data_IF_895922422259
#
_entry.id   IF_895922422259
#
_cell.length_a   1.000
_cell.length_b   1.000
_cell.length_c   1.000
_cell.angle_alpha   90.00
_cell.angle_beta   90.00
_cell.angle_gamma   90.00
#
_symmetry.space_group_name_H-M   'P 1'
#
loop_
_entity.id
_entity.type
_entity.pdbx_description
1 polymer ?
#
# COMPACT_ATOMS: atom_id res chain seq x y z
N UNK A 1 -8.73 -7.02 -21.02
CA UNK A 1 -7.42 -7.14 -20.43
C UNK A 1 -7.78 -8.60 -18.60
N UNK A 2 -6.55 -8.48 -18.31
CA UNK A 2 -6.79 -8.89 -17.30
C UNK A 2 -5.57 -8.90 -16.36
N UNK A 3 -6.49 -9.02 -15.27
CA UNK A 3 -5.30 -9.01 -13.67
C UNK A 3 -5.49 -9.81 -13.08
N UNK A 4 -4.23 -10.24 -12.47
CA UNK A 4 -3.50 -11.40 -11.77
C UNK A 4 -3.45 -11.00 -10.02
N UNK A 5 -4.49 -11.47 -9.02
CA UNK A 5 -4.65 -11.02 -8.35
C UNK A 5 -4.52 -11.98 -7.06
N UNK A 6 -3.49 -11.62 -6.21
CA UNK A 6 -2.84 -12.49 -5.38
C UNK A 6 -4.03 -13.10 -4.42
N UNK A 7 -5.19 -11.99 -3.49
CA UNK A 7 -5.71 -12.16 -3.04
C UNK A 7 -6.86 -10.98 -3.05
N UNK A 8 -7.89 -11.44 -2.69
CA UNK A 8 -9.06 -10.26 -2.61
C UNK A 8 -9.97 -10.91 -1.28
N UNK A 9 -10.37 -9.47 -0.61
CA UNK A 9 -10.73 -10.22 0.84
C UNK A 9 -10.81 -8.94 1.34
N UNK A 10 -12.45 -8.92 2.59
CA UNK A 10 -12.80 -7.84 3.28
C UNK A 10 -12.08 -7.42 4.21
N UNK A 11 -11.72 -6.59 5.48
CA UNK A 11 -11.01 -6.53 6.28
C UNK A 11 -11.11 -4.46 7.14
N UNK A 12 -10.51 -4.13 7.62
CA UNK A 12 -10.45 -3.07 8.29
C UNK A 12 -8.57 -2.60 8.30
N UNK A 13 -8.93 -1.55 7.35
CA UNK A 13 -7.51 -0.94 7.38
C UNK A 13 -6.83 -0.74 7.94
N UNK A 14 -6.03 -1.18 8.41
CA UNK A 14 -4.62 -1.62 9.44
C UNK A 14 -3.96 -0.36 9.92
N UNK A 15 -3.50 0.76 8.37
CA UNK A 15 -2.15 1.10 8.42
C UNK A 15 -2.77 2.86 8.06
N UNK A 16 -2.18 4.04 8.52
CA UNK A 16 -2.57 5.27 8.02
C UNK A 16 -3.71 6.40 8.15
N UNK A 17 -4.13 7.18 7.35
CA UNK A 17 -5.31 7.78 8.03
C UNK A 17 -6.32 7.27 7.82
N UNK A 18 -6.38 6.13 7.21
CA UNK A 18 -7.62 5.80 6.85
C UNK A 18 -8.00 4.34 7.67
N UNK A 19 -6.97 4.01 8.71
CA UNK A 19 -6.66 3.24 10.04
C UNK A 19 -8.47 3.23 10.74
N UNK A 20 -8.51 1.66 10.47
CA UNK A 20 -10.03 1.04 11.08
C UNK A 20 -11.06 0.98 10.39
N UNK A 21 -10.96 1.77 8.93
CA UNK A 21 -12.18 1.77 7.82
C UNK A 21 -12.46 0.70 7.04
N UNK A 22 -13.77 0.08 7.25
CA UNK A 22 -13.56 -0.70 6.46
C UNK A 22 -13.17 -1.22 4.96
N UNK A 23 -12.61 -1.86 4.29
CA UNK A 23 -12.16 -2.06 3.05
C UNK A 23 -11.86 -3.37 2.36
N UNK A 24 -12.10 -3.34 1.42
CA UNK A 24 -12.01 -4.26 0.32
C UNK A 24 -10.91 -4.39 -0.13
N UNK A 25 -9.97 -5.44 0.00
CA UNK A 25 -8.61 -5.49 -0.62
C UNK A 25 -8.16 -6.02 -1.49
N UNK A 26 -7.74 -5.47 -2.63
CA UNK A 26 -7.29 -6.12 -3.83
C UNK A 26 -5.81 -6.06 -4.24
N UNK A 27 -5.07 -7.27 -3.58
CA UNK A 27 -3.66 -7.22 -3.64
C UNK A 27 -3.37 -8.22 -5.04
N UNK A 28 -3.10 -7.22 -5.63
CA UNK A 28 -2.04 -7.91 -7.33
C UNK A 28 -0.82 -8.54 -6.87
N UNK A 29 -0.43 -9.53 -7.92
CA UNK A 29 0.74 -10.04 -7.87
C UNK A 29 1.62 -9.65 -8.54
N UNK A 30 3.09 -9.47 -8.06
CA UNK A 30 4.12 -9.28 -8.85
C UNK A 30 4.52 -7.65 -8.39
N UNK A 31 5.56 -7.42 -8.35
CA UNK A 31 6.20 -6.24 -8.14
C UNK A 31 7.72 -6.11 -9.23
N UNK A 32 7.96 -5.02 -8.99
CA UNK A 32 9.44 -4.41 -9.52
C UNK A 32 10.87 -4.21 -9.04
N UNK A 33 10.29 -4.01 -7.53
CA UNK A 33 11.46 -3.84 -6.78
C UNK A 33 11.97 -5.39 -5.90
N UNK A 34 11.14 -6.25 -6.24
CA UNK A 34 11.50 -7.56 -5.83
C UNK A 34 10.24 -8.83 -6.09
N UNK A 35 11.06 -9.84 -6.91
CA UNK A 35 10.54 -11.42 -7.17
C UNK A 35 9.68 -11.73 -6.45
N UNK A 36 9.57 -11.80 -5.04
CA UNK A 36 9.16 -12.30 -4.34
C UNK A 36 9.51 -13.75 -3.62
N UNK A 37 10.61 -14.12 -4.02
CA UNK A 37 11.54 -15.49 -3.86
C UNK A 37 12.51 -14.99 -3.19
N UNK A 38 12.55 -15.87 -1.66
CA UNK A 38 13.89 -15.79 -0.80
C UNK A 38 15.28 -16.02 -1.23
N UNK A 39 15.38 -16.52 -2.91
CA UNK A 39 16.03 -16.70 -3.02
C UNK A 39 17.00 -15.45 -3.77
N UNK A 40 16.13 -14.59 -4.51
CA UNK A 40 16.40 -13.54 -5.00
C UNK A 40 16.78 -12.00 -4.11
N UNK A 41 15.85 -12.45 -2.80
CA UNK A 41 15.96 -11.23 -1.82
C UNK A 41 17.48 -10.24 -1.36
N UNK A 42 18.45 -10.87 -1.43
CA UNK A 42 19.88 -10.24 -1.61
C UNK A 42 19.93 -9.15 -2.11
N UNK A 43 19.59 -9.61 -3.94
CA UNK A 43 19.60 -8.42 -4.75
C UNK A 43 18.70 -7.48 -4.92
N UNK A 44 16.94 -7.86 -3.71
CA UNK A 44 16.11 -7.22 -4.84
C UNK A 44 16.60 -6.16 -4.09
N UNK A 45 15.86 -4.77 -4.76
CA UNK A 45 15.62 -3.26 -4.12
C UNK A 45 14.88 -3.41 -2.92
N UNK A 46 13.78 -3.68 -2.69
CA UNK A 46 12.95 -4.15 -1.62
C UNK A 46 13.21 -5.39 -0.83
N UNK A 47 14.79 -5.21 0.28
CA UNK A 47 14.77 -6.81 0.98
C UNK A 47 14.00 -6.80 1.94
N UNK A 48 13.37 -5.86 2.96
CA UNK A 48 12.40 -6.10 4.19
C UNK A 48 11.38 -6.62 3.55
N UNK A 49 10.63 -6.77 2.21
CA UNK A 49 9.61 -6.78 2.12
C UNK A 49 8.79 -7.88 2.71
N UNK A 50 7.82 -8.19 3.84
CA UNK A 50 6.83 -9.17 4.36
C UNK A 50 5.45 -8.95 4.24
N UNK A 51 5.23 -8.79 2.45
CA UNK A 51 4.12 -9.33 2.33
C UNK A 51 4.65 -10.26 0.80
N UNK A 52 3.28 -11.10 0.95
CA UNK A 52 2.92 -12.31 -0.30
C UNK A 52 2.31 -11.76 -1.38
N UNK A 53 2.79 -12.00 -2.34
CA UNK A 53 2.36 -11.41 -3.50
C UNK A 53 2.72 -11.91 -4.97
N UNK A 54 2.71 -13.15 -4.58
CA UNK A 54 3.52 -14.72 -5.55
C UNK A 54 1.98 -14.83 -6.25
N UNK A 55 2.21 -15.32 -7.45
CA UNK A 55 0.69 -16.82 -8.00
C UNK A 55 -0.51 -15.62 -8.22
N UNK A 56 -1.28 -16.45 -7.41
CA UNK A 56 -3.02 -15.67 -7.55
C UNK A 56 -3.99 -15.78 -8.68
N UNK A 57 -5.32 -15.34 -8.93
CA UNK A 57 -6.07 -15.61 -9.77
C UNK A 57 -6.41 -14.96 -11.10
N UNK A 58 -6.85 -15.16 -12.27
CA UNK A 58 -6.64 -14.19 -13.27
C UNK A 58 -8.04 -13.94 -13.04
N UNK A 59 -8.48 -12.48 -13.17
CA UNK A 59 -9.74 -11.68 -13.60
C UNK A 59 -9.83 -11.09 -14.60
N UNK A 60 -11.06 -11.28 -15.01
CA UNK A 60 -11.08 -10.45 -16.24
C UNK A 60 -11.95 -9.20 -15.48
N UNK A 61 -11.82 -7.49 -16.01
CA UNK A 61 -12.12 -6.64 -15.67
C UNK A 61 -13.94 -6.84 -14.71
N UNK A 62 -14.73 -7.07 -15.69
CA UNK A 62 -16.04 -7.22 -14.60
C UNK A 62 -16.17 -7.99 -13.65
N UNK A 63 -15.19 -9.61 -13.95
CA UNK A 63 -15.35 -10.47 -12.65
C UNK A 63 -14.56 -9.59 -11.94
N UNK A 64 -13.73 -9.28 -11.62
CA UNK A 64 -13.28 -8.78 -10.51
C UNK A 64 -13.65 -7.05 -9.77
N UNK A 65 -14.67 -6.82 -10.52
CA UNK A 65 -15.24 -5.62 -9.87
C UNK A 65 -16.65 -6.46 -9.22
N UNK A 66 -17.32 -7.38 -9.86
CA UNK A 66 -18.02 -8.03 -9.33
C UNK A 66 -17.70 -9.20 -8.06
N UNK A 67 -16.38 -9.60 -8.25
CA UNK A 67 -15.83 -10.34 -6.39
C UNK A 67 -15.69 -9.15 -5.78
N UNK A 68 -15.60 -8.25 -6.05
CA UNK A 68 -14.87 -7.11 -5.07
C UNK A 68 -16.56 -6.57 -4.41
N UNK A 69 -17.29 -6.01 -5.10
CA UNK A 69 -18.65 -6.04 -4.84
C UNK A 69 -19.46 -7.28 -3.89
N UNK A 70 -19.59 -8.31 -4.04
CA UNK A 70 -19.68 -9.77 -3.43
C UNK A 70 -19.25 -9.90 -1.80
N UNK A 71 -18.07 -9.10 -1.41
CA UNK A 71 -17.22 -8.78 -0.54
C UNK A 71 -18.23 -8.02 0.32
N UNK A 72 -18.37 -6.68 -0.18
CA UNK A 72 -19.11 -5.99 0.65
C UNK A 72 -20.50 -6.23 1.14
N UNK A 73 -20.52 -5.51 2.37
CA UNK A 73 -21.72 -6.01 3.17
C UNK A 73 -23.14 -5.52 2.38
N UNK A 74 -23.71 -6.19 2.65
CA UNK A 74 -25.58 -6.00 1.94
C UNK A 74 -25.91 -5.00 2.62
N UNK A 75 -26.11 -4.03 2.05
CA UNK A 75 -26.99 -2.43 2.22
C UNK A 75 -26.24 -1.47 3.11
N UNK A 76 -24.54 -1.94 3.03
CA UNK A 76 -23.87 -0.84 3.50
C UNK A 76 -23.72 0.15 2.02
N UNK A 77 -23.57 1.27 2.77
CA UNK A 77 -23.07 2.71 1.96
C UNK A 77 -21.74 2.79 1.88
N UNK A 78 -20.81 3.58 0.95
CA UNK A 78 -19.39 3.98 1.73
C UNK A 78 -18.85 2.91 1.20
N UNK A 79 -18.94 2.45 0.11
CA UNK A 79 -17.66 1.35 -0.14
C UNK A 79 -16.42 2.12 -0.64
N UNK A 80 -15.57 0.75 0.31
CA UNK A 80 -14.15 1.61 0.16
C UNK A 80 -13.35 0.51 -0.38
N UNK A 81 -12.44 0.26 -1.16
CA UNK A 81 -11.32 -0.33 -2.22
C UNK A 81 -10.05 0.55 -1.45
N UNK A 82 -8.79 -1.24 -1.63
CA UNK A 82 -7.18 -0.12 -1.25
C UNK A 82 -6.53 -1.23 -1.94
N UNK A 83 -6.14 -1.03 -3.62
CA UNK A 83 -5.75 -1.75 -4.45
C UNK A 83 -4.15 -1.59 -4.02
N UNK A 84 -3.31 -2.57 -3.93
CA UNK A 84 -2.24 -2.86 -2.91
C UNK A 84 -1.68 -4.58 -3.77
N UNK A 85 -0.66 -4.82 -2.79
CA UNK A 85 0.13 -5.81 -3.66
C UNK A 85 1.80 -5.86 -3.70
N UNK A 86 2.11 -6.32 -4.63
CA UNK A 86 3.73 -6.41 -4.95
C UNK A 86 3.80 -4.93 -5.52
N UNK A 87 3.02 -4.20 -6.23
CA UNK A 87 3.40 -3.25 -6.94
C UNK A 87 1.87 -3.27 -8.05
N UNK A 88 1.01 -2.28 -7.19
CA UNK A 88 -0.42 -2.52 -8.51
C UNK A 88 -0.72 -1.96 -9.45
N UNK A 89 0.30 -0.66 -8.86
CA UNK A 89 0.12 0.48 -10.43
C UNK A 89 1.17 -0.97 -12.13
N UNK A 90 1.76 -1.44 -11.61
CA UNK A 90 2.04 -2.86 -12.81
C UNK A 90 0.97 -3.20 -13.77
N UNK A 91 -0.44 -3.48 -12.81
CA UNK A 91 -1.46 -4.08 -13.59
C UNK A 91 -2.71 -3.28 -13.50
N UNK A 92 -3.14 -1.87 -12.64
CA UNK A 92 -4.11 -1.26 -12.29
C UNK A 92 -3.94 -0.27 -13.60
N UNK A 93 -5.14 -0.27 -14.57
CA UNK A 93 -5.76 0.83 -15.50
C UNK A 93 -6.60 2.25 -15.26
N UNK A 94 -7.00 2.35 -16.11
CA UNK A 94 -8.00 3.63 -16.15
C UNK A 94 -9.34 2.68 -16.25
N UNK A 95 -9.74 1.84 -16.87
CA UNK A 95 -10.59 0.70 -17.03
C UNK A 95 -11.13 0.53 -15.74
N UNK A 96 -10.29 -0.32 -15.13
CA UNK A 96 -10.48 -0.40 -13.42
C UNK A 96 -10.70 0.18 -12.87
N UNK A 97 -9.84 1.41 -12.89
CA UNK A 97 -10.71 2.69 -11.79
C UNK A 97 -11.83 2.94 -12.14
N UNK A 98 -12.30 3.32 -12.99
CA UNK A 98 -13.53 3.83 -13.60
C UNK A 98 -14.78 2.85 -13.45
N UNK A 99 -14.61 1.52 -13.52
CA UNK A 99 -15.23 0.49 -13.02
C UNK A 99 -15.43 0.43 -11.70
N UNK A 100 -14.51 0.67 -11.00
CA UNK A 100 -14.80 0.41 -9.45
C UNK A 100 -15.34 1.77 -8.90
N UNK A 101 -15.33 2.53 -9.61
CA UNK A 101 -16.12 3.81 -9.14
C UNK A 101 -17.46 4.16 -9.26
N UNK A 102 -17.86 3.49 -11.06
CA UNK A 102 -18.96 3.20 -11.28
C UNK A 102 -19.63 1.89 -10.31
N UNK A 103 -19.28 1.12 -9.72
CA UNK A 103 -19.51 0.55 -8.84
C UNK A 103 -20.06 0.98 -7.18
N UNK A 104 -19.50 2.06 -7.11
CA UNK A 104 -19.71 3.02 -5.98
C UNK A 104 -18.32 2.96 -5.19
N UNK A 105 -17.29 2.39 -5.17
CA UNK A 105 -16.21 2.37 -4.73
C UNK A 105 -15.40 3.81 -4.66
N UNK A 106 -15.30 4.25 -3.54
CA UNK A 106 -14.09 4.75 -2.85
C UNK A 106 -12.73 4.32 -3.36
N UNK A 107 -11.39 4.35 -3.87
CA UNK A 107 -10.19 3.72 -4.53
C UNK A 107 -8.97 4.15 -4.05
N UNK A 108 -8.59 3.79 -3.13
CA UNK A 108 -7.07 3.68 -2.38
C UNK A 108 -6.35 3.31 -3.10
N UNK A 109 -5.31 3.27 -3.03
CA UNK A 109 -4.14 2.64 -3.73
C UNK A 109 -2.75 2.67 -2.69
N UNK A 110 -2.22 1.64 -2.56
CA UNK A 110 -0.98 2.00 -2.34
C UNK A 110 0.52 1.22 -2.71
N UNK A 111 1.17 2.27 -2.74
CA UNK A 111 2.65 2.25 -4.04
C UNK A 111 3.30 2.38 -3.84
N UNK A 112 4.55 1.69 -4.09
CA UNK A 112 6.23 2.18 -4.49
C UNK A 112 6.09 3.46 -5.01
N UNK A 113 5.55 3.90 -5.60
CA UNK A 113 5.33 5.25 -6.37
C UNK A 113 6.85 5.44 -7.84
N UNK A 114 7.13 4.33 -7.99
CA UNK A 114 7.59 3.88 -9.35
C UNK A 114 7.31 4.22 -10.24
N UNK A 115 6.22 3.68 -10.38
CA UNK A 115 4.84 4.03 -11.87
C UNK A 115 3.87 5.15 -11.49
N UNK A 116 3.29 5.85 -12.46
CA UNK A 116 2.42 6.84 -12.70
C UNK A 116 1.08 5.95 -12.43
N UNK A 117 -0.10 7.14 -11.89
CA UNK A 117 -1.13 6.56 -11.88
C UNK A 117 -2.02 6.27 -13.71
N UNK A 118 -2.71 5.88 -13.37
CA UNK A 118 -3.43 5.31 -14.81
C UNK A 118 -4.29 6.31 -14.98
N UNK A 119 -5.06 6.92 -13.96
CA UNK A 119 -5.77 8.21 -13.88
C UNK A 119 -6.36 8.64 -12.70
N UNK A 120 -7.51 9.23 -12.05
CA UNK A 120 -7.83 9.98 -10.65
C UNK A 120 -7.91 8.59 -9.65
N UNK A 121 -7.40 8.69 -8.99
CA UNK A 121 -7.56 7.87 -7.44
C UNK A 121 -8.15 9.18 -6.21
N UNK A 122 -8.77 8.30 -5.23
CA UNK A 122 -9.61 9.20 -4.49
C UNK A 122 -8.25 9.16 -3.33
N UNK A 123 -7.50 8.25 -3.06
CA UNK A 123 -6.38 8.48 -2.01
C UNK A 123 -5.02 7.68 -2.37
N UNK A 124 -4.40 8.51 -2.74
CA UNK A 124 -2.91 7.88 -2.93
C UNK A 124 -2.05 7.69 -1.15
N UNK A 125 -1.67 6.54 -1.44
CA UNK A 125 -0.33 6.37 -0.04
C UNK A 125 0.72 6.07 -0.68
N UNK A 126 1.61 6.60 -0.98
CA UNK A 126 2.98 6.17 -1.56
C UNK A 126 4.22 5.81 -0.73
N UNK A 127 4.82 4.98 -0.79
CA UNK A 127 5.75 4.30 0.02
C UNK A 127 7.43 4.49 -0.97
N UNK A 128 7.81 5.11 -0.71
CA UNK A 128 9.11 4.88 -1.60
C UNK A 128 10.29 4.07 -1.08
N UNK A 129 11.03 3.56 -2.08
CA UNK A 129 11.92 2.59 -1.22
C UNK A 129 13.72 3.09 -1.74
N UNK A 130 14.70 3.27 -1.12
CA UNK A 130 15.67 3.12 -1.26
C UNK A 130 16.33 2.77 -2.65
N UNK A 131 16.68 3.56 -3.44
CA UNK A 131 17.16 3.05 -4.86
C UNK A 131 16.42 2.97 -5.82
N UNK A 132 15.08 3.45 -5.67
CA UNK A 132 13.87 3.60 -6.81
C UNK A 132 13.75 4.34 -6.64
N UNK A 133 13.09 4.90 -8.59
CA UNK A 133 12.88 6.74 -8.87
C UNK A 133 11.41 6.76 -8.39
N UNK A 134 10.77 7.49 -8.15
CA UNK A 134 10.05 8.28 -7.44
C UNK A 134 9.06 8.51 -8.55
N UNK A 135 8.35 8.11 -9.28
CA UNK A 135 7.56 8.98 -10.38
C UNK A 135 6.35 9.92 -10.23
N UNK A 136 5.89 9.82 -8.87
CA UNK A 136 4.55 10.19 -8.16
C UNK A 136 5.26 12.20 -7.69
N UNK A 137 4.36 13.00 -8.23
CA UNK A 137 4.81 14.23 -7.14
C UNK A 137 4.00 15.13 -6.53
N UNK A 138 2.87 13.76 -5.91
CA UNK A 138 2.10 13.92 -5.25
C UNK A 138 1.79 13.14 -4.37
N UNK A 139 1.11 12.87 -3.22
CA UNK A 139 0.38 12.14 -2.39
C UNK A 139 -0.52 12.63 -1.44
N UNK A 140 -1.88 12.14 -0.76
CA UNK A 140 -2.48 11.96 0.25
C UNK A 140 -1.17 11.64 1.50
N UNK A 141 -0.75 10.35 1.33
CA UNK A 141 -0.08 9.73 2.29
C UNK A 141 1.32 9.65 2.45
N UNK A 142 2.58 10.35 2.42
CA UNK A 142 3.79 9.49 2.29
C UNK A 142 4.01 8.74 3.66
N UNK A 143 4.42 7.36 2.94
CA UNK A 143 4.61 5.99 4.31
C UNK A 143 6.01 5.96 3.90
N UNK A 144 6.75 6.28 5.20
CA UNK A 144 8.50 5.52 5.02
C UNK A 144 8.86 4.43 5.98
N UNK A 145 9.11 3.22 5.31
CA UNK A 145 9.57 1.70 6.37
C UNK A 145 10.73 2.65 7.08
N UNK A 146 11.22 2.50 7.88
CA UNK A 146 12.21 3.09 9.42
C UNK A 146 12.06 2.15 10.30
N UNK A 147 13.78 2.16 10.35
CA UNK A 147 14.69 2.87 9.65
C UNK A 147 15.00 1.98 8.48
N UNK A 148 15.77 2.71 7.16
CA UNK A 148 15.57 2.31 6.41
C UNK A 148 17.11 2.75 5.49
N UNK A 149 17.97 1.51 4.86
CA UNK A 149 19.47 2.52 4.74
C UNK A 149 19.08 3.11 3.45
N UNK A 150 19.48 4.39 3.20
CA UNK A 150 19.30 4.89 1.62
C UNK A 150 18.15 6.05 2.27
N UNK A 151 17.56 5.47 2.70
CA UNK A 151 16.58 6.94 3.35
C UNK A 151 16.60 7.88 4.48
N UNK A 152 17.15 9.14 4.20
CA UNK A 152 16.63 10.02 5.53
C UNK A 152 15.28 11.04 5.10
N UNK A 153 14.33 10.58 6.03
CA UNK A 153 12.72 10.95 6.22
C UNK A 153 13.53 12.96 6.04
N UNK A 154 14.31 13.44 5.91
CA UNK A 154 14.50 15.01 5.97
C UNK A 154 14.21 15.45 4.56
N UNK A 155 15.02 14.02 3.50
CA UNK A 155 14.50 14.54 1.92
C UNK A 155 13.93 14.71 1.72
N UNK A 156 12.06 13.94 2.94
CA UNK A 156 11.10 13.96 1.63
C UNK A 156 10.26 15.46 2.57
N UNK A 157 10.81 16.06 2.86
CA UNK A 157 9.87 17.05 3.88
C UNK A 157 9.19 18.35 2.88
N UNK A 158 10.15 18.45 1.76
CA UNK A 158 9.57 19.09 0.71
C UNK A 158 8.27 17.93 -0.28
N UNK A 159 7.91 16.74 -0.28
CA UNK A 159 7.39 16.19 -0.79
C UNK A 159 5.88 16.41 -0.05
N UNK A 160 5.03 16.85 -1.26
CA UNK A 160 3.83 17.40 -1.21
C UNK A 160 2.70 16.33 -0.77
N UNK A 161 2.33 15.47 0.58
CA UNK A 161 1.77 14.84 0.96
C UNK A 161 1.21 15.59 2.51
N UNK A 162 -0.40 14.97 2.64
CA UNK A 162 -1.28 15.56 3.72
C UNK A 162 -1.03 14.92 4.56
N UNK A 163 -0.81 13.35 4.66
CA UNK A 163 0.03 12.88 5.78
C UNK A 163 1.41 12.50 5.62
N UNK A 164 2.14 12.47 6.65
CA UNK A 164 3.66 11.71 6.57
C UNK A 164 3.85 10.68 7.85
N UNK A 165 4.04 9.44 7.21
CA UNK A 165 4.32 8.31 8.53
C UNK A 165 6.09 7.77 8.05
N UNK A 166 5.98 7.45 9.84
CA UNK A 166 7.13 6.40 9.82
C UNK A 166 6.60 4.88 10.10
N UNK A 167 6.31 3.78 9.68
CA UNK A 167 6.26 2.48 9.79
C UNK A 167 7.77 2.09 10.23
N UNK A 168 7.49 1.48 11.69
CA UNK A 168 8.48 0.39 11.96
C UNK A 168 9.04 -0.18 11.17
N UNK A 169 10.36 -0.65 10.58
CA UNK A 169 10.70 -1.96 9.80
C UNK A 169 10.11 -3.66 11.08
N UNK A 170 9.35 -4.24 9.97
CA UNK A 170 9.06 -5.19 10.74
C UNK A 170 10.20 -6.02 10.84
N UNK A 171 10.34 -7.51 11.34
CA UNK A 171 11.25 -8.22 11.39
C UNK A 171 11.63 -8.00 12.94
N UNK A 172 12.84 -8.89 13.44
CA UNK A 172 13.71 -9.38 14.59
C UNK A 172 14.12 -8.16 15.60
N UNK A 173 14.23 -6.82 14.75
CA UNK A 173 14.63 -5.80 15.35
C UNK A 173 13.41 -4.53 15.63
N UNK A 174 11.94 -5.15 15.18
CA UNK A 174 10.83 -4.51 15.43
C UNK A 174 10.50 -3.59 16.81
N UNK A 175 11.04 -4.14 17.89
CA UNK A 175 10.71 -2.85 18.99
C UNK A 175 11.80 -2.06 18.96
N UNK A 176 13.04 -2.09 18.38
CA UNK A 176 14.14 -1.14 18.15
C UNK A 176 13.48 0.03 17.22
N UNK A 177 13.21 -0.71 15.95
CA UNK A 177 12.62 0.32 15.05
C UNK A 177 11.34 1.27 15.80
N UNK A 178 10.88 0.48 16.67
CA UNK A 178 9.45 1.09 16.95
C UNK A 178 10.16 2.30 17.90
N UNK A 179 10.80 2.26 18.58
CA UNK A 179 11.28 3.42 19.17
C UNK A 179 12.20 4.40 19.10
N UNK A 180 12.95 3.70 17.83
CA UNK A 180 13.69 4.62 16.76
C UNK A 180 12.94 5.51 16.22
N UNK A 181 11.60 5.01 15.40
CA UNK A 181 10.82 5.96 14.94
C UNK A 181 9.76 7.03 15.59
N UNK A 182 9.68 5.95 16.69
CA UNK A 182 9.01 7.10 17.58
C UNK A 182 9.84 8.40 18.53
N UNK A 183 10.97 7.79 18.66
CA UNK A 183 12.01 9.74 18.60
C UNK A 183 11.85 9.90 17.45
N UNK A 184 12.31 9.76 16.22
CA UNK A 184 12.29 10.98 15.15
C UNK A 184 10.85 11.18 15.10
N UNK A 185 10.10 10.91 15.44
CA UNK A 185 8.76 11.66 15.30
C UNK A 185 8.35 13.13 16.40
N UNK A 186 8.86 12.20 17.48
CA UNK A 186 8.99 13.63 18.69
C UNK A 186 9.82 14.92 18.47
N UNK A 187 11.27 14.24 17.29
CA UNK A 187 12.14 15.29 17.52
C UNK A 187 11.25 16.15 16.01
N UNK A 188 10.71 15.44 15.06
CA UNK A 188 9.92 15.94 13.73
C UNK A 188 8.12 16.05 14.02
N UNK A 189 7.39 17.34 14.19
CA UNK A 189 6.52 16.96 14.55
C UNK A 189 5.31 16.81 12.89
N UNK A 190 6.24 16.97 11.86
CA UNK A 190 5.44 16.72 10.97
C UNK A 190 5.20 15.19 10.51
N UNK A 191 6.11 14.43 11.49
CA UNK A 191 5.95 13.17 10.87
C UNK A 191 5.02 12.28 12.42
N UNK A 192 4.39 11.13 11.74
CA UNK A 192 3.83 10.51 12.36
C UNK A 192 4.42 9.10 12.57
N UNK A 193 4.00 8.63 14.01
CA UNK A 193 4.17 6.86 13.97
C UNK A 193 2.98 6.56 13.39
N UNK A 194 3.40 5.58 12.64
CA UNK A 194 2.51 4.35 11.95
C UNK A 194 2.53 3.12 12.34
N UNK A 195 1.99 2.46 12.71
CA UNK A 195 1.74 1.08 13.16
C UNK A 195 0.92 0.03 12.10
N UNK A 196 1.46 -1.22 12.24
CA UNK A 196 0.35 -1.98 11.79
C UNK A 196 -0.67 -3.33 12.28
N UNK A 197 -1.57 -2.49 12.63
CA UNK A 197 -2.20 -2.20 13.42
C UNK A 197 -3.46 -4.05 13.21
N UNK A 198 -3.19 -4.10 12.00
CA UNK A 198 -3.68 -5.29 11.38
C UNK A 198 -3.56 -6.51 12.40
N UNK A 199 -2.30 -6.51 12.36
CA UNK A 199 -0.97 -7.36 13.13
C UNK A 199 -1.44 -7.72 14.93
N UNK A 200 -1.93 -6.09 15.18
CA UNK A 200 -2.00 -6.58 16.64
C UNK A 200 -3.59 -6.65 17.05
N UNK A 201 -4.64 -6.57 15.74
CA UNK A 201 -5.73 -7.26 16.15
C UNK A 201 -6.13 -8.59 15.63
N UNK A 202 -5.05 -9.19 14.65
CA UNK A 202 -4.76 -10.21 14.86
C UNK A 202 -5.80 -10.80 13.48
N UNK A 203 -6.11 -9.76 12.58
CA UNK A 203 -6.82 -9.47 11.12
C UNK A 203 -5.80 -9.52 9.97
N UNK A 204 -6.43 -9.98 8.87
CA UNK A 204 -5.43 -9.84 7.64
C UNK A 204 -5.35 -8.57 7.26
#
# INVERSE_FOLDING_TARGET
>A
MSYTVHELFLTAQGEGANLGRTAVFIRFAGCNLWSGREEDRADAVCRFCDTEFRGGEKYGLEALVAAAVALWPIGASDRFCVLTGGEPLLQVDAPLLDALHAAGFTVAIETNGTQPLPGPVDWVCVSPKAGAPLALARADELKLVYPQAGIDPAEFRAFPALHRWLSPMDGPALAGNTAAAAAYCLGHPEWRLNIQAHKAWGIR
#
